data_IF_194731745660
#
_entry.id   IF_194731745660
#
_cell.length_a   1.000
_cell.length_b   1.000
_cell.length_c   1.000
_cell.angle_alpha   90.00
_cell.angle_beta   90.00
_cell.angle_gamma   90.00
#
_symmetry.space_group_name_H-M   'P 1'
#
loop_
_entity.id
_entity.type
_entity.pdbx_description
1 polymer ?
#
# COMPACT_ATOMS: atom_id res chain seq x y z
N UNK A 1 -27.04 -4.85 -11.99
CA UNK A 1 -26.13 -4.12 -10.81
C UNK A 1 -25.73 -2.35 -12.07
N UNK A 2 -26.48 -1.62 -11.29
CA UNK A 2 -26.15 -0.24 -11.34
C UNK A 2 -25.31 0.47 -11.75
N UNK A 3 -24.30 0.79 -13.01
CA UNK A 3 -22.85 1.22 -12.94
C UNK A 3 -22.68 2.56 -12.51
N UNK A 4 -23.52 2.94 -11.48
CA UNK A 4 -23.26 3.81 -10.25
C UNK A 4 -22.91 3.15 -9.43
N UNK A 5 -23.20 2.01 -8.54
CA UNK A 5 -23.21 1.65 -7.91
C UNK A 5 -21.52 0.82 -7.81
N UNK A 6 -21.25 0.07 -8.78
CA UNK A 6 -19.76 -0.07 -9.30
C UNK A 6 -18.59 0.80 -9.35
N UNK A 7 -18.92 2.06 -9.96
CA UNK A 7 -18.25 3.23 -10.14
C UNK A 7 -18.52 3.40 -8.60
N UNK A 8 -19.14 4.14 -7.88
CA UNK A 8 -18.97 4.39 -6.52
C UNK A 8 -18.27 3.89 -5.15
N UNK A 9 -18.55 2.23 -5.74
CA UNK A 9 -17.75 1.56 -4.86
C UNK A 9 -16.42 1.27 -5.25
N UNK A 10 -15.78 1.66 -6.08
CA UNK A 10 -14.40 1.73 -6.50
C UNK A 10 -13.47 2.76 -6.40
N UNK A 11 -14.34 3.98 -6.58
CA UNK A 11 -13.89 5.42 -6.48
C UNK A 11 -13.68 5.51 -5.31
N UNK A 12 -14.75 5.19 -3.89
CA UNK A 12 -14.55 5.30 -2.31
C UNK A 12 -13.68 4.75 -1.70
N UNK A 13 -13.49 3.30 -2.70
CA UNK A 13 -12.24 2.15 -2.05
C UNK A 13 -11.06 2.62 -2.89
N UNK A 14 -10.97 3.37 -3.84
CA UNK A 14 -9.67 4.19 -4.36
C UNK A 14 -9.16 5.34 -3.48
N UNK A 15 -10.21 5.73 -2.87
CA UNK A 15 -9.38 7.13 -1.71
C UNK A 15 -9.48 6.37 -0.32
N UNK A 16 -9.95 5.46 0.25
CA UNK A 16 -9.73 4.69 1.08
C UNK A 16 -8.30 3.96 1.16
N UNK A 17 -8.16 3.40 0.16
CA UNK A 17 -6.94 3.21 -0.12
C UNK A 17 -5.60 3.92 0.27
N UNK A 18 -5.96 5.20 -0.66
CA UNK A 18 -5.14 6.36 -0.60
C UNK A 18 -5.05 6.92 1.14
N UNK A 19 -5.53 7.15 1.72
CA UNK A 19 -5.47 7.68 3.12
C UNK A 19 -4.81 6.50 3.98
N UNK A 20 -5.13 5.46 4.00
CA UNK A 20 -4.54 4.48 4.51
C UNK A 20 -3.20 4.28 4.17
N UNK A 21 -3.08 4.34 2.88
CA UNK A 21 -1.47 4.51 2.63
C UNK A 21 -0.77 5.59 3.43
N UNK A 22 -1.20 6.99 3.35
CA UNK A 22 -0.72 8.07 3.80
C UNK A 22 -0.84 8.17 4.71
N UNK A 23 -1.72 7.34 5.59
CA UNK A 23 -1.72 6.88 7.10
C UNK A 23 -0.18 6.31 7.28
N UNK A 24 -0.32 5.61 6.88
CA UNK A 24 1.41 4.53 7.12
C UNK A 24 2.54 5.00 6.85
N UNK A 25 2.92 5.53 5.66
CA UNK A 25 3.30 6.60 5.47
C UNK A 25 4.15 7.43 6.42
N UNK A 26 2.86 8.07 7.65
CA UNK A 26 2.95 9.13 8.65
C UNK A 26 3.48 8.32 9.77
N UNK A 27 3.24 7.35 9.93
CA UNK A 27 2.87 6.50 10.99
C UNK A 27 4.75 6.21 10.97
N UNK A 28 5.13 5.57 9.60
CA UNK A 28 6.56 5.30 9.66
C UNK A 28 7.35 6.40 9.84
N UNK A 29 7.39 7.99 8.77
CA UNK A 29 7.63 9.14 9.34
C UNK A 29 8.28 9.31 10.79
N UNK A 30 7.40 9.08 11.69
CA UNK A 30 7.10 9.58 13.01
C UNK A 30 7.94 8.58 13.59
N UNK A 31 7.63 7.00 13.46
CA UNK A 31 9.13 6.44 14.13
C UNK A 31 10.30 6.78 13.78
N UNK A 32 10.76 7.17 12.57
CA UNK A 32 11.67 7.48 11.81
C UNK A 32 12.47 8.79 12.51
N UNK A 33 12.01 9.91 12.73
CA UNK A 33 11.88 11.22 13.44
C UNK A 33 12.20 11.01 14.61
N UNK A 34 11.27 10.65 15.35
CA UNK A 34 11.03 10.53 16.76
C UNK A 34 11.01 9.29 17.40
N UNK A 35 11.99 8.20 17.32
CA UNK A 35 11.64 6.96 17.51
C UNK A 35 11.23 6.64 19.06
N UNK A 36 12.16 7.34 20.36
CA UNK A 36 11.87 7.47 21.74
C UNK A 36 10.45 7.80 21.75
N UNK A 37 9.88 8.81 21.23
CA UNK A 37 8.53 9.08 21.63
C UNK A 37 7.49 7.66 20.88
N UNK A 38 7.81 7.64 19.80
CA UNK A 38 6.50 6.38 18.74
C UNK A 38 7.16 4.95 19.81
N UNK A 39 8.26 4.76 20.32
CA UNK A 39 8.35 3.55 20.99
C UNK A 39 7.40 3.73 22.57
N UNK A 40 7.18 4.95 23.26
CA UNK A 40 6.58 5.27 24.35
C UNK A 40 5.24 4.93 24.06
N UNK A 41 4.68 6.03 22.79
CA UNK A 41 3.00 5.50 22.33
C UNK A 41 2.74 4.50 22.05
N UNK A 42 1.90 4.10 22.52
CA UNK A 42 0.80 2.67 22.14
C UNK A 42 0.90 2.95 20.71
N UNK A 43 1.80 1.96 19.51
CA UNK A 43 1.42 1.51 18.41
C UNK A 43 0.14 1.38 17.66
N UNK A 44 -0.78 0.75 18.86
CA UNK A 44 -1.65 -0.22 18.59
C UNK A 44 -3.24 1.24 18.12
N UNK A 45 -2.98 2.42 19.24
CA UNK A 45 -3.93 3.39 18.96
C UNK A 45 -3.69 4.10 17.52
N UNK A 46 -2.79 4.34 17.23
CA UNK A 46 -2.20 5.23 15.96
C UNK A 46 -3.17 4.11 14.98
N UNK A 47 -2.39 2.54 14.56
CA UNK A 47 -3.21 1.53 14.01
C UNK A 47 -4.72 1.88 13.55
N UNK A 48 -5.27 1.59 14.84
CA UNK A 48 -7.04 1.55 14.96
C UNK A 48 -7.25 2.93 15.02
N UNK A 49 -6.75 4.08 14.92
CA UNK A 49 -6.84 5.17 14.72
C UNK A 49 -6.99 5.60 13.16
N UNK A 50 -5.46 4.97 12.23
CA UNK A 50 -5.57 5.15 10.84
C UNK A 50 -6.64 4.04 10.08
N UNK A 51 -6.80 2.68 10.68
CA UNK A 51 -7.87 2.56 9.71
C UNK A 51 -9.36 2.63 10.17
N UNK A 52 -9.62 3.11 10.97
CA UNK A 52 -10.87 3.57 11.93
C UNK A 52 -11.38 5.09 10.41
N UNK A 53 -10.26 5.97 10.43
CA UNK A 53 -10.34 6.81 9.95
C UNK A 53 -10.15 6.69 7.89
N UNK A 54 -9.28 5.61 8.07
CA UNK A 54 -9.21 5.09 6.38
C UNK A 54 -10.72 4.20 5.77
N UNK A 55 -11.58 3.86 7.04
CA UNK A 55 -12.64 3.30 6.50
C UNK A 55 -14.01 4.52 6.36
N UNK A 56 -13.54 5.53 7.76
CA UNK A 56 -14.55 6.73 7.38
C UNK A 56 -14.63 7.32 6.16
N UNK A 57 -13.38 7.62 6.03
CA UNK A 57 -13.25 8.25 4.55
C UNK A 57 -13.49 7.47 3.15
N UNK A 58 -13.83 6.48 3.33
CA UNK A 58 -14.05 5.29 2.33
C UNK A 58 -15.87 5.78 2.53
N UNK A 59 -16.70 5.88 3.27
CA UNK A 59 -17.99 6.44 3.75
C UNK A 59 -18.46 7.40 3.69
N UNK A 60 -17.77 8.20 3.68
CA UNK A 60 -17.96 9.74 3.20
C UNK A 60 -17.83 9.79 1.66
N UNK A 61 -17.10 9.83 1.18
CA UNK A 61 -16.73 9.72 -0.26
C UNK A 61 -18.01 8.36 -0.96
N UNK A 62 -18.16 7.47 -0.36
CA UNK A 62 -19.42 6.84 -0.97
C UNK A 62 -19.99 7.51 -1.08
N UNK A 63 -20.68 8.26 -0.36
CA UNK A 63 -22.00 9.18 0.24
C UNK A 63 -21.89 10.14 -1.00
N UNK A 64 -20.30 10.78 -0.85
CA UNK A 64 -20.55 12.28 -1.98
C UNK A 64 -20.71 11.95 -3.18
N UNK A 65 -19.98 10.44 -3.42
CA UNK A 65 -20.35 10.27 -4.54
C UNK A 65 -22.05 10.10 -5.56
N UNK A 66 -22.28 9.32 -4.57
CA UNK A 66 -23.71 9.36 -5.11
C UNK A 66 -25.08 10.54 -4.72
N UNK A 67 -24.10 11.57 -4.04
CA UNK A 67 -25.05 13.05 -4.30
C UNK A 67 -24.41 13.73 -5.69
N UNK A 68 -23.16 13.62 -6.27
CA UNK A 68 -22.76 14.24 -7.09
C UNK A 68 -23.10 13.26 -8.31
N UNK A 69 -23.55 12.44 -8.92
CA UNK A 69 -23.47 11.82 -10.27
C UNK A 69 -24.90 12.65 -10.91
N UNK A 70 -24.26 13.06 -12.08
CA UNK A 70 -25.32 13.49 -12.76
C UNK A 70 -26.13 12.25 -13.59
N UNK A 71 -27.56 12.76 -13.74
CA UNK A 71 -28.45 11.33 -14.03
C UNK A 71 -28.60 10.86 -15.30
N UNK A 72 -27.87 11.44 -16.29
CA UNK A 72 -27.37 11.19 -17.66
C UNK A 72 -27.21 10.03 -17.84
N UNK A 73 -27.95 9.33 -19.02
CA UNK A 73 -27.59 8.21 -19.12
C UNK A 73 -26.30 7.98 -20.07
N UNK A 74 -25.19 7.05 -18.86
CA UNK A 74 -23.98 6.86 -19.35
C UNK A 74 -23.80 5.46 -20.15
N UNK A 75 -23.06 6.01 -21.52
CA UNK A 75 -23.07 4.61 -22.18
C UNK A 75 -22.15 3.74 -22.36
N UNK A 76 -21.01 3.94 -21.19
CA UNK A 76 -20.07 3.57 -20.78
C UNK A 76 -19.56 3.38 -19.55
N UNK A 77 -19.34 2.17 -18.72
CA UNK A 77 -19.32 2.11 -16.86
C UNK A 77 -17.78 2.03 -16.28
N UNK A 78 -17.49 3.84 -16.75
CA UNK A 78 -16.00 4.08 -16.34
C UNK A 78 -16.01 5.03 -15.43
N UNK A 79 -15.40 5.06 -14.35
CA UNK A 79 -15.17 6.66 -13.36
C UNK A 79 -14.74 8.15 -14.24
N UNK A 80 -13.94 7.88 -14.74
CA UNK A 80 -13.72 8.88 -16.39
C UNK A 80 -14.76 9.99 -16.66
N UNK A 81 -16.13 8.94 -17.52
CA UNK A 81 -17.18 9.23 -18.21
C UNK A 81 -18.22 10.05 -16.96
N UNK A 82 -18.23 9.35 -15.72
CA UNK A 82 -19.40 9.27 -14.95
C UNK A 82 -19.37 10.71 -14.11
N UNK A 83 -17.82 11.15 -14.24
CA UNK A 83 -17.68 12.39 -12.91
C UNK A 83 -18.12 13.66 -13.71
N UNK A 84 -18.13 14.60 -12.95
CA UNK A 84 -18.61 15.92 -12.67
C UNK A 84 -17.48 17.02 -13.20
N UNK A 85 -17.27 17.90 -14.10
CA UNK A 85 -15.77 18.55 -14.15
C UNK A 85 -14.92 19.12 -12.50
N UNK A 86 -15.78 18.88 -11.92
CA UNK A 86 -15.76 19.50 -10.28
C UNK A 86 -14.89 18.54 -9.52
N UNK A 87 -16.12 17.43 -9.71
CA UNK A 87 -15.13 16.19 -8.94
C UNK A 87 -13.68 15.40 -9.67
N UNK A 88 -14.14 15.41 -11.09
CA UNK A 88 -12.68 15.24 -11.26
C UNK A 88 -11.30 15.99 -10.91
N UNK A 89 -12.10 17.20 -11.11
CA UNK A 89 -10.87 18.44 -10.69
C UNK A 89 -9.84 18.19 -9.25
N UNK A 90 -11.17 18.12 -8.27
CA UNK A 90 -10.92 17.85 -6.54
C UNK A 90 -10.23 16.63 -6.71
N UNK A 91 -10.37 15.16 -7.38
CA UNK A 91 -9.48 14.32 -7.15
C UNK A 91 -8.73 14.24 -7.73
N UNK A 92 -8.38 14.75 -9.11
CA UNK A 92 -6.55 15.36 -9.88
C UNK A 92 -6.36 16.06 -8.58
N UNK A 93 -6.58 17.06 -7.99
CA UNK A 93 -5.83 17.77 -7.03
C UNK A 93 -5.72 17.28 -5.51
N UNK A 94 -6.56 15.97 -4.75
CA UNK A 94 -6.38 15.44 -4.12
C UNK A 94 -4.91 13.92 -4.36
N UNK A 95 -5.61 13.54 -5.52
CA UNK A 95 -4.21 12.07 -5.64
C UNK A 95 -3.47 12.38 -6.80
N UNK A 96 -3.47 13.55 -6.63
CA UNK A 96 -1.59 13.91 -7.86
C UNK A 96 -1.10 14.59 -7.09
N UNK A 97 -1.23 15.62 -6.88
CA UNK A 97 -1.20 16.76 -5.64
C UNK A 97 -0.27 16.60 -4.70
N UNK A 98 -1.26 15.87 -3.86
CA UNK A 98 -1.03 15.52 -2.54
C UNK A 98 0.05 14.52 -2.00
N UNK A 99 -0.09 13.38 -2.87
CA UNK A 99 0.66 11.90 -2.88
C UNK A 99 1.97 12.56 -3.40
N UNK A 100 2.32 13.02 -4.84
CA UNK A 100 2.89 13.81 -5.09
C UNK A 100 4.04 14.41 -3.88
N UNK A 101 3.45 15.58 -3.02
CA UNK A 101 3.98 16.63 -2.23
C UNK A 101 4.44 15.42 -1.05
N UNK A 102 3.59 14.29 -0.71
CA UNK A 102 3.93 13.56 0.29
C UNK A 102 5.39 12.42 -0.11
N UNK A 103 5.30 11.68 -1.08
CA UNK A 103 6.60 11.44 -1.82
C UNK A 103 7.71 11.99 -1.60
N UNK A 104 7.24 13.60 -2.18
CA UNK A 104 8.67 14.25 -2.20
C UNK A 104 9.16 14.20 -0.39
N UNK A 105 8.30 15.03 0.49
CA UNK A 105 8.48 15.13 1.60
C UNK A 105 9.32 13.88 2.57
N UNK A 106 8.29 12.88 2.45
CA UNK A 106 9.01 11.25 2.92
C UNK A 106 10.80 11.07 2.23
N UNK A 107 10.68 11.73 1.10
CA UNK A 107 12.16 11.07 0.76
C UNK A 107 13.29 12.08 0.91
N UNK A 108 12.46 13.36 0.95
CA UNK A 108 13.71 14.53 2.44
C UNK A 108 13.88 14.01 3.40
N UNK A 109 12.57 13.46 4.28
CA UNK A 109 12.72 13.49 5.87
C UNK A 109 13.58 12.17 5.75
N UNK A 110 13.70 11.12 5.21
CA UNK A 110 15.07 10.28 4.87
C UNK A 110 16.00 10.33 4.69
N UNK A 111 16.09 11.30 3.53
CA UNK A 111 18.09 12.09 3.45
C UNK A 111 18.36 12.35 4.39
N UNK A 112 17.66 13.44 4.85
CA UNK A 112 17.93 14.27 6.25
C UNK A 112 18.26 13.06 7.49
N UNK A 113 17.36 12.24 7.84
CA UNK A 113 17.78 11.38 8.68
C UNK A 113 18.85 10.47 8.34
N UNK A 114 18.90 9.99 7.38
CA UNK A 114 20.75 9.71 7.24
C UNK A 114 21.49 10.68 7.27
N UNK A 115 21.58 11.42 6.99
CA UNK A 115 22.32 12.61 7.17
C UNK A 115 23.01 12.69 8.78
N UNK A 116 21.68 12.86 8.95
CA UNK A 116 22.04 13.00 10.83
C UNK A 116 22.62 11.86 11.46
N UNK A 117 22.34 10.86 11.45
CA UNK A 117 22.76 9.24 11.69
C UNK A 117 23.80 8.96 11.08
N UNK A 118 24.96 9.54 10.00
CA UNK A 118 25.91 9.33 9.68
C UNK A 118 27.13 10.49 10.63
N UNK A 119 26.10 11.62 10.63
CA UNK A 119 27.08 12.96 11.54
C UNK A 119 27.34 12.67 13.19
N UNK A 120 25.79 12.13 13.14
CA UNK A 120 26.28 11.56 14.82
C UNK A 120 26.98 10.60 14.93
N UNK A 121 28.39 10.70 15.24
CA UNK A 121 29.38 9.64 15.67
C UNK A 121 29.12 8.64 16.51
N UNK A 122 27.82 8.58 17.52
CA UNK A 122 27.37 6.89 18.11
C UNK A 122 27.82 6.12 17.71
N UNK A 123 27.98 5.47 18.33
CA UNK A 123 28.47 3.49 18.12
C UNK A 123 27.10 3.15 17.79
N UNK A 124 26.28 3.28 16.88
CA UNK A 124 24.78 3.07 16.23
C UNK A 124 25.75 1.77 15.52
N UNK A 125 25.18 0.02 15.82
CA UNK A 125 25.59 -0.65 15.54
C UNK A 125 25.46 -0.79 13.73
N UNK A 126 26.33 -0.99 13.34
CA UNK A 126 26.29 -1.12 12.04
C UNK A 126 24.75 -1.81 11.33
N UNK A 127 24.49 -2.93 12.33
CA UNK A 127 22.63 -3.84 12.01
C UNK A 127 21.74 -2.71 12.38
N UNK A 128 21.86 -2.15 13.12
CA UNK A 128 20.65 -1.16 13.24
C UNK A 128 20.64 0.24 12.22
N UNK A 129 21.75 0.12 11.58
CA UNK A 129 21.06 1.27 10.12
C UNK A 129 21.01 0.77 8.98
N UNK A 130 21.67 -0.87 8.65
CA UNK A 130 21.17 -1.64 8.15
C UNK A 130 19.74 -2.26 8.22
N UNK A 131 18.99 -2.19 9.17
CA UNK A 131 17.67 -2.54 9.59
C UNK A 131 16.94 -1.41 9.17
N UNK A 132 17.13 -0.25 9.27
CA UNK A 132 16.04 0.92 9.35
C UNK A 132 16.66 1.25 7.82
N UNK A 133 17.40 1.11 7.11
CA UNK A 133 17.93 1.52 5.85
C UNK A 133 16.21 0.90 4.83
N UNK A 134 16.44 -1.20 5.41
CA UNK A 134 15.34 -1.82 4.46
C UNK A 134 14.30 -1.28 4.76
N UNK A 135 14.07 -0.78 5.91
CA UNK A 135 12.28 -0.14 5.86
C UNK A 135 12.28 0.31 5.38
N UNK A 136 13.24 1.45 5.23
CA UNK A 136 12.86 2.76 4.24
C UNK A 136 12.37 2.94 2.62
N UNK A 137 13.57 1.78 2.10
CA UNK A 137 13.30 1.08 0.89
C UNK A 137 12.27 0.61 0.68
N UNK A 138 11.93 -0.71 1.46
CA UNK A 138 10.40 -0.56 0.96
C UNK A 138 9.14 0.56 0.96
N UNK A 139 8.87 1.16 1.69
CA UNK A 139 8.25 2.38 2.25
C UNK A 139 8.66 3.15 1.03
N UNK A 140 9.59 3.82 0.49
CA UNK A 140 9.86 4.07 -0.95
C UNK A 140 10.02 3.61 -2.47
N UNK A 141 10.03 1.95 -2.09
CA UNK A 141 9.05 1.68 -3.14
C UNK A 141 7.81 1.27 -3.29
N UNK A 142 7.12 1.11 -1.91
CA UNK A 142 5.36 1.30 -2.22
C UNK A 142 5.08 2.87 -2.33
N UNK A 143 5.77 3.93 -2.04
CA UNK A 143 5.50 5.17 -2.61
C UNK A 143 5.83 4.87 -4.24
N UNK A 144 6.19 4.69 -4.38
CA UNK A 144 6.81 4.94 -5.63
C UNK A 144 5.80 4.18 -6.58
N UNK A 145 5.17 3.17 -6.66
CA UNK A 145 4.17 2.21 -6.84
C UNK A 145 3.35 3.45 -6.88
N UNK A 146 2.76 3.68 -5.85
CA UNK A 146 1.47 4.43 -5.33
C UNK A 146 1.55 6.14 -6.28
N UNK A 147 3.06 6.22 -7.15
CA UNK A 147 3.35 7.89 -7.39
C UNK A 147 2.84 7.68 -8.81
N UNK A 148 3.57 6.15 -9.80
CA UNK A 148 3.21 5.40 -10.65
C UNK A 148 2.24 5.24 -10.98
N UNK A 149 1.28 5.22 -10.40
CA UNK A 149 -0.28 3.99 -10.58
C UNK A 149 -1.33 5.58 -10.21
N UNK A 150 -0.95 6.71 -9.80
CA UNK A 150 -1.88 7.78 -9.38
C UNK A 150 -1.37 9.14 -9.75
N UNK A 151 0.02 9.52 -9.84
CA UNK A 151 0.67 11.09 -10.05
C UNK A 151 0.77 10.55 -11.89
N UNK A 152 1.32 10.08 -12.31
CA UNK A 152 1.56 9.83 -13.93
C UNK A 152 0.29 9.62 -14.31
N UNK A 153 -0.96 9.36 -14.34
CA UNK A 153 -1.83 9.33 -14.88
C UNK A 153 -2.99 10.76 -14.86
N UNK A 154 -2.91 11.00 -13.63
CA UNK A 154 -3.30 12.57 -13.10
C UNK A 154 -2.43 13.63 -13.91
N UNK A 155 -1.08 13.46 -14.22
CA UNK A 155 -0.04 14.49 -14.81
C UNK A 155 -0.96 14.38 -16.41
N UNK A 156 -1.23 13.08 -17.13
CA UNK A 156 -1.39 13.09 -18.19
C UNK A 156 -2.42 13.83 -18.49
N UNK A 157 -3.83 13.32 -17.75
CA UNK A 157 -5.06 13.91 -18.09
C UNK A 157 -4.95 15.13 -17.63
N UNK A 158 -4.71 16.10 -16.44
CA UNK A 158 -4.30 17.74 -16.60
C UNK A 158 -3.65 18.03 -17.61
N UNK A 159 -2.73 17.46 -18.34
CA UNK A 159 -1.60 17.90 -19.37
C UNK A 159 -2.96 17.67 -20.32
N UNK A 160 -3.84 16.84 -21.16
CA UNK A 160 -4.64 16.83 -22.15
C UNK A 160 -5.74 17.62 -21.67
N UNK A 161 -6.34 18.24 -20.73
CA UNK A 161 -7.25 19.15 -20.23
C UNK A 161 -6.53 20.74 -21.13
N UNK A 162 -5.43 20.56 -20.84
CA UNK A 162 -4.59 22.07 -20.77
C UNK A 162 -4.24 22.12 -21.98
N UNK A 163 -4.00 21.35 -22.91
CA UNK A 163 -3.31 21.05 -24.81
C UNK A 163 -4.61 20.46 -25.26
N UNK A 164 -5.94 20.22 -24.97
CA UNK A 164 -7.28 20.06 -25.40
C UNK A 164 -6.43 18.62 -26.63
N UNK A 165 -6.13 17.34 -25.56
CA UNK A 165 -5.67 16.08 -26.18
C UNK A 165 -6.97 15.57 -26.44
N UNK A 166 -7.08 15.06 -27.91
CA UNK A 166 -8.54 14.04 -28.20
C UNK A 166 -8.66 12.98 -27.07
N UNK A 167 -9.96 12.45 -26.97
CA UNK A 167 -10.81 11.56 -26.41
C UNK A 167 -10.03 10.39 -25.72
N UNK A 168 -9.44 10.00 -26.94
CA UNK A 168 -8.83 8.68 -27.03
C UNK A 168 -7.09 8.68 -25.82
N UNK A 169 -6.72 10.17 -25.67
CA UNK A 169 -5.68 9.94 -24.58
C UNK A 169 -6.05 10.07 -22.85
N UNK A 170 -7.56 10.46 -23.00
CA UNK A 170 -7.92 10.64 -21.84
C UNK A 170 -8.61 9.32 -21.26
N UNK A 171 -9.24 8.14 -22.63
CA UNK A 171 -9.24 6.87 -22.19
C UNK A 171 -8.42 6.26 -21.67
N UNK A 172 -7.16 6.24 -22.21
CA UNK A 172 -5.76 5.78 -22.16
C UNK A 172 -5.63 6.17 -20.66
N UNK A 173 -5.31 6.86 -20.38
CA UNK A 173 -5.05 7.45 -18.79
C UNK A 173 -6.23 6.82 -18.27
N UNK A 174 -7.18 6.81 -18.00
CA UNK A 174 -8.28 6.32 -17.60
C UNK A 174 -7.76 4.56 -17.03
N UNK A 175 -8.04 4.14 -18.51
CA UNK A 175 -7.53 2.54 -18.42
C UNK A 175 -6.01 2.36 -17.48
N UNK A 176 -5.01 3.05 -17.89
CA UNK A 176 -3.52 3.00 -17.48
C UNK A 176 -4.20 2.98 -15.49
N UNK A 177 -4.67 4.13 -15.29
CA UNK A 177 -4.66 4.40 -13.54
C UNK A 177 -5.72 2.97 -13.22
N UNK A 178 -6.67 2.59 -14.18
CA UNK A 178 -7.54 1.59 -13.56
C UNK A 178 -6.50 -0.17 -13.03
N UNK A 179 -5.61 0.04 -14.38
CA UNK A 179 -4.74 -1.28 -14.21
C UNK A 179 -3.59 -1.16 -13.29
N UNK A 180 -2.99 -0.32 -12.82
CA UNK A 180 -2.15 0.57 -11.93
C UNK A 180 -2.48 0.81 -10.50
N UNK A 181 -4.15 1.14 -10.30
CA UNK A 181 -4.59 0.51 -9.35
C UNK A 181 -4.54 -0.96 -8.41
N UNK A 182 -5.31 -1.72 -9.58
CA UNK A 182 -5.03 -3.44 -9.53
C UNK A 182 -3.55 -3.66 -8.75
N UNK A 183 -2.52 -3.27 -10.01
CA UNK A 183 -1.28 -3.91 -9.78
C UNK A 183 -0.68 -3.24 -7.98
N UNK A 184 -0.92 -1.85 -8.33
CA UNK A 184 -0.46 -1.47 -6.87
C UNK A 184 -1.21 -1.65 -5.07
N UNK A 185 -2.77 -2.08 -5.81
CA UNK A 185 -3.49 -2.63 -4.31
C UNK A 185 -2.40 -4.13 -3.87
N UNK A 186 -2.63 -4.89 -5.37
CA UNK A 186 -1.32 -6.39 -5.35
C UNK A 186 -0.11 -6.11 -4.46
N UNK A 187 0.28 -5.38 -5.21
CA UNK A 187 1.97 -5.22 -4.83
C UNK A 187 2.15 -5.00 -3.40
N UNK A 188 1.52 -4.11 -2.91
CA UNK A 188 1.58 -3.34 -1.61
C UNK A 188 1.03 -4.77 -0.51
N UNK A 189 0.03 -5.22 -0.77
CA UNK A 189 -0.16 -7.10 0.45
C UNK A 189 0.76 -7.86 0.11
N UNK A 190 1.78 -7.73 -1.56
CA UNK A 190 2.88 -8.65 -1.21
C UNK A 190 4.08 -8.06 -0.41
N UNK A 191 4.19 -7.13 -0.54
CA UNK A 191 5.35 -5.96 -0.02
C UNK A 191 4.90 -6.13 1.46
N UNK A 192 4.39 -6.22 1.82
CA UNK A 192 3.95 -6.20 3.38
C UNK A 192 4.48 -7.90 4.04
N UNK A 193 3.48 -8.92 3.35
CA UNK A 193 3.89 -10.01 3.75
C UNK A 193 5.54 -10.38 3.60
N UNK A 194 5.99 -9.80 2.94
CA UNK A 194 7.40 -10.88 2.58
C UNK A 194 8.33 -9.93 3.40
N UNK A 195 8.13 -8.90 3.28
CA UNK A 195 9.08 -7.74 4.89
C UNK A 195 9.05 -8.37 5.80
N UNK A 196 7.89 -8.77 6.86
CA UNK A 196 8.33 -8.97 8.08
C UNK A 196 8.18 -10.65 7.90
N UNK A 197 9.59 -11.02 8.76
CA UNK A 197 9.93 -12.41 8.79
C UNK A 197 8.81 -12.97 9.50
N UNK A 198 8.21 -12.55 10.51
CA UNK A 198 7.21 -13.42 11.34
C UNK A 198 6.02 -13.86 10.23
N UNK A 199 5.79 -12.81 9.51
CA UNK A 199 4.24 -13.59 8.39
C UNK A 199 4.58 -14.16 7.69
N UNK A 200 6.07 -13.97 7.29
CA UNK A 200 6.32 -14.73 6.35
C UNK A 200 7.08 -16.22 6.70
N UNK A 201 7.60 -16.04 7.40
CA UNK A 201 7.33 -17.85 8.10
C UNK A 201 6.44 -18.11 8.70
N UNK A 202 5.24 -17.46 9.00
CA UNK A 202 4.22 -18.32 9.41
C UNK A 202 3.47 -18.72 7.56
N UNK A 203 3.69 -17.92 6.68
CA UNK A 203 2.87 -17.77 5.28
C UNK A 203 3.62 -19.34 4.78
N UNK A 204 5.04 -19.47 4.82
CA UNK A 204 5.40 -20.47 4.63
C UNK A 204 5.31 -22.09 5.08
N UNK A 205 5.12 -21.90 6.86
CA UNK A 205 4.84 -23.18 7.41
C UNK A 205 3.46 -23.23 7.01
N UNK A 206 2.45 -22.25 6.77
CA UNK A 206 1.19 -22.34 6.18
C UNK A 206 0.95 -23.56 5.05
N UNK A 207 1.69 -22.55 4.18
CA UNK A 207 1.72 -23.08 2.32
C UNK A 207 2.58 -24.87 2.43
N UNK A 208 3.61 -25.17 3.26
CA UNK A 208 3.84 -26.49 3.24
C UNK A 208 3.24 -27.27 3.71
N UNK A 209 2.21 -27.00 5.35
CA UNK A 209 1.27 -27.36 5.75
C UNK A 209 0.29 -28.07 4.44
N UNK A 210 -0.29 -26.92 3.88
CA UNK A 210 -1.76 -27.26 2.82
C UNK A 210 -0.77 -28.38 1.83
N UNK A 211 0.14 -27.50 1.19
CA UNK A 211 0.88 -28.78 0.29
C UNK A 211 0.89 -29.88 0.60
N UNK A 212 2.15 -30.74 1.85
CA UNK A 212 2.11 -31.50 1.84
C UNK A 212 1.34 -32.31 2.81
N UNK A 213 -0.66 -32.29 2.63
CA UNK A 213 -1.52 -32.21 3.07
C UNK A 213 -1.99 -33.26 1.56
N UNK A 214 -1.50 -32.78 0.39
CA UNK A 214 -1.70 -33.36 -0.76
C UNK A 214 -0.71 -34.29 -0.95
N UNK A 215 0.05 -35.08 -0.44
CA UNK A 215 0.99 -35.86 -0.63
C UNK A 215 0.18 -36.56 0.50
N UNK A 216 -0.66 -37.78 -0.11
CA UNK A 216 -1.10 -38.72 0.56
C UNK A 216 -0.18 -39.54 1.10
N UNK A 217 0.71 -39.89 1.99
CA UNK A 217 1.40 -40.67 2.41
C UNK A 217 1.29 -42.16 1.32
N UNK A 218 1.92 -42.47 0.56
CA UNK A 218 2.11 -43.59 -0.02
C UNK A 218 2.77 -44.46 1.23
N UNK A 219 1.55 -45.50 2.04
CA UNK A 219 2.07 -46.43 2.45
C UNK A 219 2.48 -47.82 2.50
N UNK A 220 4.22 -47.20 1.73
CA UNK A 220 5.08 -48.02 2.12
C UNK A 220 5.21 -48.63 3.57
N UNK A 221 4.72 -49.71 4.12
CA UNK A 221 4.52 -50.35 5.19
C UNK A 221 6.43 -50.50 5.12
N UNK A 222 7.02 -50.20 6.19
CA UNK A 222 8.59 -50.26 6.64
C UNK A 222 8.01 -50.42 8.11
N UNK A 223 9.22 -51.80 7.95
CA UNK A 223 9.00 -52.67 9.15
C UNK A 223 9.65 -51.72 10.10
N UNK A 224 9.21 -51.75 11.15
CA UNK A 224 10.13 -50.98 12.69
C UNK A 224 10.79 -52.10 12.73
N UNK A 225 12.66 -51.71 12.85
CA UNK A 225 13.48 -51.45 13.60
C UNK A 225 13.54 -50.63 14.92
N UNK A 226 13.08 -51.21 15.74
CA UNK A 226 13.53 -50.41 17.31
C UNK A 226 15.10 -50.24 17.81
N UNK A 227 15.79 -49.21 17.13
CA UNK A 227 17.35 -48.82 17.59
C UNK A 227 17.15 -47.58 18.26
N UNK A 228 17.74 -47.89 19.49
CA UNK A 228 17.76 -46.93 20.68
C UNK A 228 18.72 -45.74 20.97
N UNK A 229 18.76 -44.48 21.12
CA UNK A 229 19.55 -43.76 22.33
C UNK A 229 20.31 -43.11 21.29
N UNK A 230 20.64 -41.48 21.31
CA UNK A 230 21.54 -41.38 22.56
C UNK A 230 20.94 -39.43 22.38
N UNK A 231 20.95 -39.17 23.42
CA UNK A 231 21.03 -37.28 24.06
C UNK A 231 21.79 -36.89 23.83
N UNK A 232 21.49 -35.46 22.67
CA UNK A 232 22.05 -34.47 23.02
C UNK A 232 21.69 -33.16 23.72
N UNK A 233 21.67 -32.23 24.65
CA UNK A 233 20.95 -31.18 25.24
C UNK A 233 22.59 -30.42 24.48
N UNK A 234 22.08 -29.42 23.52
CA UNK A 234 22.25 -28.31 23.50
C UNK A 234 21.83 -27.19 24.60
N UNK A 235 22.32 -26.64 25.30
CA UNK A 235 22.27 -24.99 26.23
C UNK A 235 22.82 -24.18 25.52
N UNK A 236 21.66 -23.14 25.34
CA UNK A 236 21.68 -21.42 24.77
C UNK A 236 22.63 -20.57 24.82
#
# INVERSE_FOLDING_TARGET
MSCLNVNGLQSSSIIGLKVLIISISIDRCLAVIQPVRYAKNDSKVFAYGSGALSLFAVIVMAIAIRIGIDSKPISVCSIGAANTPEYSLTNMIYSGIFIALLFIFYNIALVLTLMRLQSTNCNYTERHLKTQFKIFLTVSWILLTCFLAYCVPTIIQLAGKIFNFGSDVNAWSTLYSGFASVINASINVFLYLFKHYEINHCFQVWLSNHFSGLQKPKLTSSKIHTGASHSGIVVY
#
